data_IF_861585627010
#
_entry.id   IF_861585627010
#
_cell.length_a   1.000
_cell.length_b   1.000
_cell.length_c   1.000
_cell.angle_alpha   90.00
_cell.angle_beta   90.00
_cell.angle_gamma   90.00
#
_symmetry.space_group_name_H-M   'P 1'
#
loop_
_entity.id
_entity.type
_entity.pdbx_description
1 polymer ?
#
# COMPACT_ATOMS: atom_id res chain seq x y z
N UNK A 1 23.50 -10.85 -16.34
CA UNK A 1 22.51 -10.86 -14.61
C UNK A 1 22.97 -11.18 -13.94
N UNK A 2 22.13 -11.42 -12.72
CA UNK A 2 22.66 -12.47 -11.69
C UNK A 2 21.34 -13.73 -11.29
N UNK A 3 21.72 -14.43 -12.08
CA UNK A 3 20.96 -16.03 -12.36
C UNK A 3 20.33 -16.65 -11.32
N UNK A 4 21.36 -16.40 -10.48
CA UNK A 4 21.08 -16.83 -8.67
C UNK A 4 19.60 -16.53 -8.02
N UNK A 5 19.44 -14.67 -8.17
CA UNK A 5 19.09 -14.00 -7.66
C UNK A 5 17.13 -14.36 -7.78
N UNK A 6 16.56 -14.80 -6.81
CA UNK A 6 15.52 -14.87 -7.01
C UNK A 6 14.34 -13.53 -6.95
N UNK A 7 13.49 -13.63 -7.53
CA UNK A 7 12.44 -12.62 -7.16
C UNK A 7 11.44 -13.18 -5.36
N UNK A 8 11.01 -12.15 -4.98
CA UNK A 8 10.34 -13.16 -3.37
C UNK A 8 8.52 -12.72 -2.84
N UNK A 9 8.89 -11.48 -3.89
CA UNK A 9 6.99 -11.75 -4.52
C UNK A 9 6.68 -10.90 -5.63
N UNK A 10 5.64 -11.17 -6.48
CA UNK A 10 5.09 -10.55 -7.80
C UNK A 10 4.56 -8.63 -7.32
N UNK A 11 5.87 -7.64 -7.62
CA UNK A 11 5.73 -6.62 -7.75
C UNK A 11 6.32 -5.40 -8.56
N UNK A 12 5.93 -4.20 -8.74
CA UNK A 12 4.29 -3.95 -8.51
C UNK A 12 4.05 -4.29 -9.70
N UNK A 13 2.54 -4.78 -9.69
CA UNK A 13 1.54 -4.94 -10.98
C UNK A 13 0.77 -3.73 -10.94
N UNK A 14 1.58 -2.94 -12.03
CA UNK A 14 0.39 -1.49 -12.13
C UNK A 14 -0.57 -1.50 -13.05
N UNK A 15 -2.13 -1.02 -13.00
CA UNK A 15 -2.62 -0.77 -13.93
C UNK A 15 -3.53 0.53 -13.74
N UNK A 16 -3.68 1.29 -15.21
CA UNK A 16 -4.35 2.30 -15.64
C UNK A 16 -5.41 2.52 -15.31
N UNK A 17 -6.57 3.74 -15.26
CA UNK A 17 -7.82 3.94 -15.20
C UNK A 17 -8.57 4.22 -16.67
N UNK A 18 -9.55 4.14 -16.97
CA UNK A 18 -9.99 2.51 -16.83
C UNK A 18 -8.97 1.39 -17.15
N UNK A 19 -8.79 -0.07 -16.64
CA UNK A 19 -7.57 -1.13 -16.70
C UNK A 19 -8.26 -1.40 -17.87
N UNK A 20 -6.54 -1.66 -18.84
CA UNK A 20 -6.39 -1.78 -20.27
C UNK A 20 -6.79 -3.36 -19.96
N UNK A 21 -6.97 -4.16 -20.83
CA UNK A 21 -7.29 -5.23 -21.50
C UNK A 21 -5.32 -6.54 -21.21
N UNK A 22 -4.23 -5.70 -21.18
CA UNK A 22 -2.98 -5.99 -21.01
C UNK A 22 -2.94 -6.35 -19.90
N UNK A 23 -3.50 -5.11 -19.28
CA UNK A 23 -3.16 -5.13 -17.32
C UNK A 23 -3.99 -5.68 -16.57
N UNK A 24 -5.72 -6.35 -17.55
CA UNK A 24 -6.22 -7.11 -16.82
C UNK A 24 -5.75 -8.32 -17.13
N UNK A 25 -4.75 -9.11 -17.80
CA UNK A 25 -4.57 -10.41 -18.57
C UNK A 25 -3.07 -10.17 -17.38
N UNK A 26 -2.48 -9.41 -16.92
CA UNK A 26 -1.54 -9.37 -16.25
C UNK A 26 -1.93 -9.32 -14.85
N UNK A 27 -2.73 -9.41 -13.90
CA UNK A 27 -3.54 -9.07 -12.82
C UNK A 27 -3.79 -10.84 -12.89
N UNK A 28 -4.61 -11.50 -13.51
CA UNK A 28 -5.07 -12.44 -13.66
C UNK A 28 -3.86 -13.60 -13.69
N UNK A 29 -2.50 -13.08 -14.73
CA UNK A 29 -1.51 -14.21 -14.20
C UNK A 29 -0.53 -14.32 -13.15
N UNK A 30 -1.02 -12.82 -12.39
CA UNK A 30 -0.77 -12.85 -11.31
C UNK A 30 -1.14 -13.77 -10.15
N UNK A 31 -2.36 -13.71 -10.33
CA UNK A 31 -3.45 -14.55 -9.70
C UNK A 31 -3.14 -15.78 -9.75
N UNK A 32 -2.63 -16.37 -11.12
CA UNK A 32 -1.88 -17.33 -11.18
C UNK A 32 -0.90 -18.30 -10.56
N UNK A 33 -0.58 -17.36 -10.83
CA UNK A 33 1.15 -17.56 -10.55
C UNK A 33 0.88 -17.82 -8.17
N UNK A 34 0.45 -16.49 -8.46
CA UNK A 34 0.11 -16.52 -6.51
C UNK A 34 -0.51 -17.70 -5.88
N UNK A 35 -1.25 -18.34 -6.45
CA UNK A 35 -2.55 -19.74 -5.91
C UNK A 35 -1.05 -20.48 -6.11
N UNK A 36 -0.22 -20.86 -7.27
CA UNK A 36 0.78 -22.14 -7.96
C UNK A 36 1.82 -21.57 -6.55
N UNK A 37 2.45 -20.61 -5.98
CA UNK A 37 3.26 -20.67 -5.42
C UNK A 37 3.29 -19.95 -3.93
N UNK A 38 2.01 -19.62 -3.49
CA UNK A 38 1.64 -19.05 -2.48
C UNK A 38 2.61 -17.89 -2.04
N UNK A 39 3.17 -17.32 -2.84
CA UNK A 39 3.80 -16.20 -2.62
C UNK A 39 2.92 -14.62 -2.60
N UNK A 40 3.43 -13.30 -1.75
CA UNK A 40 2.50 -11.79 -2.27
C UNK A 40 2.49 -11.62 -3.77
N UNK A 41 1.64 -10.88 -3.45
CA UNK A 41 1.30 -9.63 -4.82
C UNK A 41 1.08 -8.41 -4.55
N UNK A 42 1.60 -7.78 -5.17
CA UNK A 42 1.45 -6.06 -4.55
C UNK A 42 0.78 -5.09 -6.15
N UNK A 43 0.33 -4.40 -5.88
CA UNK A 43 -0.59 -3.55 -6.94
C UNK A 43 -0.68 -2.00 -6.99
N UNK A 44 -0.19 -1.54 -7.64
CA UNK A 44 -0.35 -0.36 -8.14
C UNK A 44 -1.54 0.25 -8.89
N UNK A 45 -2.28 0.50 -8.35
CA UNK A 45 -3.60 1.02 -8.75
C UNK A 45 -3.62 2.60 -9.62
N UNK A 46 -4.33 2.53 -10.30
CA UNK A 46 -5.27 3.57 -11.01
C UNK A 46 -5.07 5.12 -10.02
N UNK A 47 -5.61 6.25 -10.09
CA UNK A 47 -5.94 7.05 -9.03
C UNK A 47 -7.51 7.31 -9.48
N UNK A 48 -8.27 6.53 -9.67
CA UNK A 48 -9.57 6.28 -9.68
C UNK A 48 -9.81 5.73 -8.62
N UNK A 49 -10.90 6.40 -7.55
CA UNK A 49 -11.34 5.29 -6.43
C UNK A 49 -11.94 3.47 -6.90
N UNK A 50 -12.29 3.89 -7.60
CA UNK A 50 -12.39 2.65 -8.30
C UNK A 50 -11.80 1.63 -8.69
N UNK A 51 -10.44 1.76 -8.90
CA UNK A 51 -9.55 0.72 -9.46
C UNK A 51 -9.08 -0.28 -8.18
N UNK A 52 -9.21 0.11 -7.50
CA UNK A 52 -8.20 -0.44 -5.72
C UNK A 52 -9.12 -2.23 -6.29
N UNK A 53 -10.83 -1.61 -6.12
CA UNK A 53 -11.97 -2.80 -5.84
C UNK A 53 -11.74 -3.24 -6.95
N UNK A 54 -11.38 -3.15 -8.33
CA UNK A 54 -11.94 -3.86 -9.74
C UNK A 54 -10.60 -4.67 -9.69
N UNK A 55 -9.23 -4.38 -9.08
CA UNK A 55 -7.52 -4.86 -9.43
C UNK A 55 -8.00 -5.77 -8.49
N UNK A 56 -8.59 -5.75 -7.13
CA UNK A 56 -9.01 -7.15 -6.37
C UNK A 56 -10.23 -7.88 -6.34
N UNK A 57 -10.95 -7.84 -7.31
CA UNK A 57 -12.20 -8.46 -7.91
C UNK A 57 -11.43 -9.40 -9.00
N UNK A 58 -10.69 -8.77 -10.15
CA UNK A 58 -10.09 -9.67 -11.16
C UNK A 58 -9.02 -10.46 -10.33
N UNK A 59 -8.13 -10.06 -9.88
CA UNK A 59 -7.35 -11.18 -8.70
C UNK A 59 -8.69 -12.33 -8.44
N UNK A 60 -9.38 -12.20 -7.47
CA UNK A 60 -10.42 -13.20 -7.03
C UNK A 60 -10.76 -13.57 -8.05
N UNK A 61 -11.47 -13.08 -8.68
CA UNK A 61 -11.94 -14.00 -10.30
C UNK A 61 -11.42 -15.26 -10.62
N UNK A 62 -9.39 -14.88 -10.90
CA UNK A 62 -8.62 -15.44 -11.55
C UNK A 62 -8.21 -16.62 -10.44
N UNK A 63 -8.75 -16.68 -8.95
CA UNK A 63 -8.18 -17.34 -8.18
C UNK A 63 -7.19 -17.14 -7.28
N UNK A 64 -6.79 -15.85 -7.43
CA UNK A 64 -5.85 -14.76 -6.25
C UNK A 64 -6.36 -14.67 -4.94
N UNK A 65 -5.87 -14.58 -4.00
CA UNK A 65 -5.96 -14.44 -2.67
C UNK A 65 -5.75 -13.41 -2.17
N UNK A 66 -7.18 -12.64 -1.73
CA UNK A 66 -6.81 -11.16 -1.06
C UNK A 66 -6.06 -11.29 0.01
N UNK A 67 -6.07 -12.29 0.80
CA UNK A 67 -4.85 -12.19 2.15
C UNK A 67 -3.27 -12.68 1.99
N UNK A 68 -3.17 -12.44 0.13
CA UNK A 68 -1.74 -12.63 -0.17
C UNK A 68 -1.74 -11.47 -1.10
N UNK A 69 -2.66 -10.28 -1.01
CA UNK A 69 -2.44 -9.38 -1.96
C UNK A 69 -1.85 -8.16 -0.96
N UNK A 70 -1.35 -7.23 -1.69
CA UNK A 70 -1.10 -5.58 -1.34
C UNK A 70 -1.45 -4.64 -2.13
N UNK A 71 -2.39 -3.70 -1.37
CA UNK A 71 -2.87 -2.90 -2.13
C UNK A 71 -2.42 -1.22 -1.94
N UNK A 72 -0.97 -0.80 -2.70
CA UNK A 72 -0.62 0.43 -2.81
C UNK A 72 -1.14 1.36 -2.48
N UNK A 73 -0.72 2.78 -2.04
CA UNK A 73 -0.91 4.01 -2.98
C UNK A 73 -2.69 4.16 -2.03
N UNK A 74 -3.07 3.77 -1.07
CA UNK A 74 -4.36 4.01 -0.77
C UNK A 74 -4.82 5.60 -0.05
N UNK A 75 -3.64 5.79 0.47
CA UNK A 75 -3.80 6.83 1.04
C UNK A 75 -3.81 8.24 -0.32
N UNK A 76 -3.84 8.18 -1.17
CA UNK A 76 -4.12 9.33 -1.97
C UNK A 76 -4.95 8.64 -3.05
N UNK A 77 -5.81 7.49 -3.21
CA UNK A 77 -6.71 7.12 -3.90
C UNK A 77 -8.43 6.86 -3.22
N UNK A 78 -8.15 6.23 -2.00
CA UNK A 78 -9.07 6.05 -1.43
C UNK A 78 -9.51 7.59 -0.21
N UNK A 79 -10.26 8.49 -0.63
CA UNK A 79 -10.09 9.64 -0.03
C UNK A 79 -11.19 9.81 1.10
N UNK A 80 -11.83 8.60 1.28
CA UNK A 80 -13.11 8.76 2.76
C UNK A 80 -12.58 7.25 3.20
N UNK A 81 -13.30 7.51 4.46
CA UNK A 81 -12.76 6.69 5.45
C UNK A 81 -13.80 5.20 5.36
N UNK A 82 -15.46 5.60 4.83
CA UNK A 82 -16.03 4.67 4.32
C UNK A 82 -15.20 3.78 2.95
N UNK A 83 -14.96 4.54 2.12
CA UNK A 83 -14.24 3.53 1.10
C UNK A 83 -12.98 2.51 1.29
N UNK A 84 -12.21 3.37 2.36
CA UNK A 84 -10.63 2.45 3.15
C UNK A 84 -11.27 1.40 3.73
N UNK A 85 -12.60 1.65 4.35
CA UNK A 85 -12.95 0.14 5.33
C UNK A 85 -13.78 -0.44 4.53
N UNK A 86 -14.88 -0.43 3.41
CA UNK A 86 -14.81 -0.86 2.35
C UNK A 86 -13.99 -1.85 1.71
N UNK A 87 -12.97 -1.52 1.21
CA UNK A 87 -11.70 -1.92 0.97
C UNK A 87 -10.98 -3.04 1.44
N UNK A 88 -10.86 -2.40 2.84
CA UNK A 88 -9.98 -2.93 4.22
C UNK A 88 -11.19 -4.49 4.33
N UNK A 89 -12.32 -4.42 4.31
CA UNK A 89 -13.39 -5.69 4.18
C UNK A 89 -13.29 -6.48 3.53
N UNK A 90 -12.38 -6.32 2.34
CA UNK A 90 -12.09 -7.26 1.34
C UNK A 90 -10.95 -8.41 1.54
N UNK A 91 -10.14 -8.32 2.77
CA UNK A 91 -9.03 -9.08 3.16
C UNK A 91 -7.88 -8.90 2.46
N UNK A 92 -7.61 -8.07 1.78
CA UNK A 92 -6.51 -7.33 1.42
C UNK A 92 -5.46 -6.32 1.87
N UNK A 93 -3.78 -6.64 2.15
CA UNK A 93 -3.31 -5.72 2.32
C UNK A 93 -3.59 -4.28 2.30
N UNK A 94 -3.70 -3.61 2.95
CA UNK A 94 -3.70 -1.97 3.32
C UNK A 94 -2.51 -1.12 3.25
N UNK A 95 -2.03 -0.43 2.21
CA UNK A 95 -0.44 -0.29 1.96
C UNK A 95 -0.49 1.75 2.11
N UNK A 96 -0.03 2.00 3.05
CA UNK A 96 0.37 3.51 2.67
C UNK A 96 1.73 3.71 3.07
N UNK A 97 1.86 3.62 1.65
CA UNK A 97 3.19 4.11 1.19
C UNK A 97 3.99 5.72 0.99
N UNK A 98 3.15 6.27 0.95
CA UNK A 98 3.30 7.64 0.56
C UNK A 98 3.73 8.56 1.87
N UNK A 99 4.20 8.20 2.70
CA UNK A 99 5.11 8.79 3.72
C UNK A 99 5.96 9.68 3.97
N UNK A 100 6.12 11.19 4.16
CA UNK A 100 6.67 12.31 3.51
C UNK A 100 6.49 12.68 2.40
N UNK A 101 5.49 12.23 1.95
CA UNK A 101 5.07 13.23 0.07
C UNK A 101 3.83 13.59 0.90
N UNK A 102 4.45 15.32 1.02
CA UNK A 102 3.38 16.79 1.36
C UNK A 102 3.81 17.62 0.08
N UNK A 103 2.69 17.94 -0.29
CA UNK A 103 3.20 18.53 -1.09
C UNK A 103 1.48 19.53 -1.74
N UNK A 104 1.70 20.93 -2.08
CA UNK A 104 0.64 21.92 -2.00
C UNK A 104 -0.03 21.95 -3.20
N UNK A 105 0.72 21.14 -4.39
CA UNK A 105 -0.22 21.21 -5.40
C UNK A 105 0.20 19.52 -6.22
N UNK A 106 -0.34 18.63 -6.37
CA UNK A 106 -0.39 17.21 -6.36
C UNK A 106 -0.37 17.19 -7.70
N UNK A 107 0.86 17.48 -8.51
CA UNK A 107 0.84 17.20 -10.11
C UNK A 107 -0.03 15.88 -10.91
N UNK A 108 0.33 14.69 -10.08
CA UNK A 108 -0.68 13.71 -10.53
C UNK A 108 -1.84 13.23 -10.62
N UNK A 109 -2.89 14.22 -9.95
CA UNK A 109 -3.90 14.23 -9.83
C UNK A 109 -4.65 15.98 -9.27
N UNK A 110 -5.42 16.88 -9.95
CA UNK A 110 -5.14 17.78 -9.36
C UNK A 110 -6.18 18.29 -8.70
N UNK A 111 -7.09 17.44 -8.53
CA UNK A 111 -8.26 17.17 -7.71
C UNK A 111 -8.33 16.78 -6.57
N UNK A 112 -7.22 16.19 -6.35
CA UNK A 112 -6.38 15.35 -5.23
C UNK A 112 -5.70 16.09 -3.80
N UNK A 113 -6.21 17.01 -3.13
CA UNK A 113 -5.06 17.40 -1.89
C UNK A 113 -4.12 16.39 -1.49
N UNK A 114 -2.57 16.54 -1.16
CA UNK A 114 -2.07 15.00 -0.77
C UNK A 114 -1.93 15.40 0.48
N UNK A 115 -2.57 13.94 1.20
CA UNK A 115 -2.42 14.19 2.88
C UNK A 115 -0.72 14.33 3.23
N UNK A 116 -0.75 15.21 4.44
CA UNK A 116 0.08 15.33 5.33
C UNK A 116 0.20 13.22 6.09
N UNK A 117 0.94 13.25 6.64
CA UNK A 117 1.53 11.98 7.01
C UNK A 117 0.94 12.05 8.74
N UNK A 118 0.41 12.94 8.99
CA UNK A 118 -0.64 13.28 10.37
C UNK A 118 -1.75 12.53 10.06
N UNK A 119 -2.51 12.89 8.45
CA UNK A 119 -3.90 12.53 7.89
C UNK A 119 -3.51 11.28 7.47
N UNK A 120 -2.58 11.05 6.90
CA UNK A 120 -2.18 9.23 6.70
C UNK A 120 -2.02 8.51 8.45
N UNK A 121 -1.55 9.15 9.18
CA UNK A 121 -1.59 8.11 10.75
C UNK A 121 -3.69 8.39 11.14
N UNK A 122 -4.09 9.27 10.68
CA UNK A 122 -5.57 9.32 11.36
C UNK A 122 -6.28 8.56 10.43
N UNK A 123 -6.15 7.41 9.21
CA UNK A 123 -6.37 6.81 8.73
C UNK A 123 -6.41 5.48 9.12
N UNK A 124 -4.75 5.66 9.90
CA UNK A 124 -4.40 4.03 10.29
C UNK A 124 -4.82 3.64 11.43
N UNK A 125 -5.37 4.97 12.07
CA UNK A 125 -5.88 5.50 13.60
C UNK A 125 -7.45 4.17 12.97
N UNK A 126 -8.32 4.96 11.98
CA UNK A 126 -9.77 5.00 11.81
C UNK A 126 -9.70 3.29 11.49
N UNK A 127 -8.78 2.43 10.52
CA UNK A 127 -8.62 0.82 10.32
C UNK A 127 -8.44 0.24 11.61
N UNK A 128 -7.87 0.61 12.65
CA UNK A 128 -7.18 -0.19 13.55
C UNK A 128 -8.43 -0.12 14.38
N UNK A 129 -8.91 0.68 14.32
CA UNK A 129 -10.67 1.12 14.93
C UNK A 129 -11.67 0.15 14.41
N UNK A 130 -11.63 -0.04 13.47
CA UNK A 130 -13.00 -0.54 12.89
C UNK A 130 -12.71 -2.00 12.22
N UNK A 131 -11.70 -2.20 12.04
CA UNK A 131 -11.31 -3.42 11.09
C UNK A 131 -9.76 -4.32 11.56
N UNK A 132 -9.06 -3.29 12.39
CA UNK A 132 -8.03 -4.31 13.74
C UNK A 132 -6.49 -3.88 12.93
N UNK A 133 -5.86 -4.37 13.30
CA UNK A 133 -4.06 -3.97 12.95
C UNK A 133 -3.57 -4.63 12.03
N UNK A 134 -4.13 -6.28 11.73
CA UNK A 134 -3.11 -7.28 11.02
C UNK A 134 -3.13 -6.74 9.46
N UNK A 135 -3.73 -6.11 9.03
CA UNK A 135 -3.78 -5.78 7.19
C UNK A 135 -3.21 -4.09 6.87
N UNK A 136 -2.48 -3.44 7.99
CA UNK A 136 -1.94 -2.65 7.61
C UNK A 136 -0.06 -2.51 7.25
N UNK A 137 0.17 -1.94 6.39
CA UNK A 137 1.86 -1.80 5.62
C UNK A 137 1.82 -0.22 5.50
N UNK A 138 2.80 0.13 5.62
CA UNK A 138 3.53 1.07 6.14
C UNK A 138 4.81 1.52 4.88
N UNK A 139 4.75 2.28 3.84
CA UNK A 139 6.53 2.88 3.36
C UNK A 139 6.46 4.20 2.96
N UNK A 140 7.60 4.40 1.96
CA UNK A 140 7.80 5.78 1.57
C UNK A 140 7.69 5.47 0.10
N UNK A 141 7.61 5.01 -0.76
CA UNK A 141 7.94 4.77 -2.04
C UNK A 141 8.77 5.52 -2.59
N UNK A 142 10.00 5.84 -1.81
CA UNK A 142 11.14 6.53 -2.70
C UNK A 142 11.65 5.88 -4.02
N UNK A 143 11.05 6.61 -4.99
CA UNK A 143 11.58 6.59 -6.10
C UNK A 143 11.67 7.76 -7.37
N UNK A 144 12.69 8.82 -6.15
CA UNK A 144 13.23 9.84 -7.03
C UNK A 144 14.68 10.50 -5.83
N UNK A 145 15.06 10.88 -6.78
CA UNK A 145 16.73 11.27 -6.32
C UNK A 145 16.20 12.47 -5.26
N UNK A 146 15.06 13.61 -5.17
CA UNK A 146 15.28 14.42 -3.83
C UNK A 146 14.38 13.95 -2.77
N UNK A 147 14.06 12.98 -2.76
CA UNK A 147 13.37 12.27 -2.01
C UNK A 147 14.32 11.29 -0.62
N UNK A 148 15.82 11.80 -1.24
CA UNK A 148 16.89 10.97 -0.66
C UNK A 148 17.65 11.94 0.57
N UNK A 149 18.05 11.55 1.68
CA UNK A 149 18.55 12.80 2.76
C UNK A 149 19.73 13.71 2.07
N UNK A 150 20.82 12.94 1.08
CA UNK A 150 21.69 13.74 0.10
C UNK A 150 21.19 14.49 -0.29
N UNK A 151 20.12 14.71 -0.87
CA UNK A 151 19.16 15.92 -1.86
C UNK A 151 18.34 16.70 -1.15
N UNK A 152 18.61 16.34 0.39
CA UNK A 152 17.39 17.68 0.89
C UNK A 152 15.82 16.51 1.28
N UNK A 153 15.88 15.76 0.63
CA UNK A 153 14.66 14.83 0.96
C UNK A 153 14.65 13.91 2.51
N UNK A 154 13.58 13.58 2.82
CA UNK A 154 13.29 12.91 3.88
C UNK A 154 13.85 11.28 4.05
N UNK A 155 14.54 10.58 3.19
CA UNK A 155 14.95 9.51 2.99
C UNK A 155 14.32 7.99 4.11
N UNK A 156 15.16 7.26 3.93
CA UNK A 156 14.34 5.71 4.35
C UNK A 156 14.19 5.65 6.00
N UNK A 157 14.90 6.80 6.78
CA UNK A 157 14.70 6.64 7.98
C UNK A 157 13.61 7.66 8.58
N UNK A 158 12.73 7.98 8.11
CA UNK A 158 11.68 9.11 8.02
C UNK A 158 10.71 8.44 8.82
N UNK A 159 10.24 6.89 8.08
CA UNK A 159 9.09 6.50 8.92
C UNK A 159 9.56 6.36 10.57
N UNK A 160 10.79 5.89 10.88
CA UNK A 160 11.24 5.75 12.18
C UNK A 160 11.73 6.78 13.18
N UNK A 161 12.25 8.04 12.36
CA UNK A 161 12.68 9.25 13.11
C UNK A 161 11.31 9.98 13.11
N UNK A 162 10.37 10.07 12.80
CA UNK A 162 9.45 11.15 12.54
C UNK A 162 7.70 10.46 12.57
N UNK A 163 7.75 9.16 11.90
CA UNK A 163 6.20 8.63 11.85
C UNK A 163 5.96 8.14 12.87
N UNK A 164 7.12 7.37 13.49
CA UNK A 164 6.98 6.28 15.13
C UNK A 164 6.00 7.21 15.99
N UNK A 165 7.17 8.07 16.12
CA UNK A 165 7.04 9.05 17.82
C UNK A 165 5.90 9.84 17.44
N UNK A 166 5.26 10.09 16.08
CA UNK A 166 3.88 11.06 15.99
C UNK A 166 2.88 9.70 16.16
N UNK A 167 2.87 8.83 15.90
CA UNK A 167 1.73 7.51 15.96
C UNK A 167 1.66 6.84 17.79
N UNK A 168 2.87 7.59 18.05
CA UNK A 168 3.01 7.16 19.79
C UNK A 168 2.27 8.36 20.42
N UNK A 169 2.46 9.63 19.73
CA UNK A 169 1.85 10.61 20.71
C UNK A 169 0.25 10.95 20.20
N UNK A 170 -0.31 9.71 19.19
CA UNK A 170 -1.56 10.11 18.42
C UNK A 170 -2.17 8.86 19.27
N UNK A 171 -1.51 7.64 19.69
CA UNK A 171 -2.32 6.79 21.18
C UNK A 171 -2.47 5.68 20.12
N UNK A 172 -0.90 5.27 19.15
CA UNK A 172 -0.84 4.01 18.81
C UNK A 172 0.07 3.37 19.26
N UNK A 173 -0.76 2.19 20.42
CA UNK A 173 0.27 1.42 21.22
C UNK A 173 1.69 0.90 20.22
N UNK A 174 3.46 0.63 20.77
CA UNK A 174 3.81 0.15 20.62
C UNK A 174 3.43 -0.95 20.12
N UNK A 175 2.89 -1.89 20.70
CA UNK A 175 2.18 -3.41 20.28
C UNK A 175 1.79 -3.00 18.25
N UNK A 176 0.55 -2.20 18.18
CA UNK A 176 0.28 -1.96 16.89
C UNK A 176 1.35 -1.56 15.93
N UNK A 177 2.44 -0.61 16.81
CA UNK A 177 3.53 -0.30 15.45
C UNK A 177 4.20 -1.22 15.62
N UNK A 178 4.59 -2.38 16.36
CA UNK A 178 5.72 -3.69 16.04
C UNK A 178 4.71 -4.29 14.83
N UNK A 179 3.50 -4.62 15.14
CA UNK A 179 2.83 -5.34 14.62
C UNK A 179 2.66 -4.46 12.79
N UNK A 180 2.29 -3.15 12.31
CA UNK A 180 2.51 -2.66 11.03
C UNK A 180 4.19 -2.88 10.51
N UNK A 181 5.32 -2.81 11.01
CA UNK A 181 6.59 -2.26 10.89
C UNK A 181 7.07 -3.84 10.82
N UNK A 182 6.74 -4.89 11.57
CA UNK A 182 7.47 -5.94 11.40
C UNK A 182 6.54 -7.26 11.59
N UNK A 183 5.40 -7.81 11.80
CA UNK A 183 4.97 -8.89 11.69
C UNK A 183 3.38 -8.91 10.60
N UNK A 184 3.14 -7.42 10.17
CA UNK A 184 2.20 -7.57 8.86
C UNK A 184 3.28 -8.07 7.93
N UNK A 185 4.35 -6.94 7.64
CA UNK A 185 5.33 -7.46 6.22
C UNK A 185 5.87 -8.61 6.99
N UNK A 186 6.37 -9.31 7.62
CA UNK A 186 6.89 -10.83 8.00
C UNK A 186 5.52 -11.93 6.89
N UNK A 187 4.15 -11.23 7.92
CA UNK A 187 2.95 -12.61 7.68
C UNK A 187 2.55 -11.94 5.82
N UNK A 188 3.26 -10.87 5.37
CA UNK A 188 2.48 -10.76 4.14
C UNK A 188 3.83 -11.67 3.11
N UNK A 189 4.89 -11.76 3.77
CA UNK A 189 5.94 -11.99 2.37
C UNK A 189 5.95 -13.83 2.81
N UNK A 190 5.94 -14.24 4.25
CA UNK A 190 5.62 -15.59 4.26
C UNK A 190 4.48 -16.86 4.69
#
# INVERSE_FOLDING_TARGET
GFPDVKCGMIAEQASSWPIDDFERRAIQSAAKVQSEVNCAVSFHPGRDPEAPFEILRILQEAGGKASRSVMSHLDRTLMTEESLLEYAALGGFCQFDLFGTECSLYQLNLSVDMRSDAQRIDQIISLINNSGDDKILVSHDIHTKHRLIKFGGHGFSHLLNNVVPKMLVKGISQRQIDKIFMDNPATMLC
#
